data_IF_279648049682
#
_entry.id   IF_279648049682
#
_cell.length_a   1.000
_cell.length_b   1.000
_cell.length_c   1.000
_cell.angle_alpha   90.00
_cell.angle_beta   90.00
_cell.angle_gamma   90.00
#
_symmetry.space_group_name_H-M   'P 1'
#
loop_
_entity.id
_entity.type
_entity.pdbx_description
1 polymer ?
#
# COMPACT_ATOMS: atom_id res chain seq x y z
N UNK A 1 58.15 35.84 36.55
CA UNK A 1 57.07 34.78 36.91
C UNK A 1 55.52 35.52 35.90
N UNK A 2 55.59 35.04 34.92
CA UNK A 2 54.33 35.25 33.76
C UNK A 2 54.22 34.08 32.87
N UNK A 3 55.20 33.06 32.54
CA UNK A 3 55.45 32.45 31.20
C UNK A 3 54.52 31.04 31.39
N UNK A 4 54.07 30.56 32.68
CA UNK A 4 53.65 29.40 32.95
C UNK A 4 51.66 29.05 32.31
N UNK A 5 51.17 30.39 32.83
CA UNK A 5 49.78 30.55 32.58
C UNK A 5 49.28 30.26 31.52
N UNK A 6 49.41 30.70 30.43
CA UNK A 6 49.65 30.20 28.89
C UNK A 6 49.25 29.03 28.20
N UNK A 7 50.47 28.43 28.91
CA UNK A 7 50.22 26.70 27.99
C UNK A 7 48.86 25.97 28.33
N UNK A 8 48.90 25.99 29.91
CA UNK A 8 47.79 25.12 30.52
C UNK A 8 46.64 25.73 29.98
N UNK A 9 46.06 27.15 29.22
CA UNK A 9 45.14 27.23 29.18
C UNK A 9 44.87 27.08 27.79
N UNK A 10 45.55 26.67 26.98
CA UNK A 10 45.80 26.21 25.61
C UNK A 10 44.97 24.97 25.44
N UNK A 11 46.38 24.22 26.66
CA UNK A 11 45.98 22.73 26.78
C UNK A 11 44.08 22.61 27.23
N UNK A 12 43.83 23.08 28.19
CA UNK A 12 42.63 22.91 28.66
C UNK A 12 41.64 23.51 27.39
N UNK A 13 41.79 24.55 26.56
CA UNK A 13 40.57 24.78 25.39
C UNK A 13 40.70 23.96 24.38
N UNK A 14 41.87 23.03 24.16
CA UNK A 14 42.01 22.28 23.12
C UNK A 14 41.15 21.23 23.66
N UNK A 15 41.09 20.40 24.84
CA UNK A 15 40.87 19.70 25.22
C UNK A 15 39.13 19.47 25.06
N UNK A 16 38.43 20.53 25.82
CA UNK A 16 37.06 21.13 25.74
C UNK A 16 36.54 21.08 24.31
N UNK A 17 37.56 21.63 22.92
CA UNK A 17 36.91 21.72 22.26
C UNK A 17 36.63 20.23 21.36
N UNK A 18 38.09 19.13 21.69
CA UNK A 18 38.12 18.41 21.30
C UNK A 18 36.40 17.27 22.28
N UNK A 19 36.59 17.65 22.98
CA UNK A 19 35.39 16.97 23.83
C UNK A 19 33.85 17.47 23.25
N UNK A 20 33.69 18.47 22.77
CA UNK A 20 32.67 19.03 22.46
C UNK A 20 32.60 18.55 20.73
N UNK A 21 33.61 18.29 20.18
CA UNK A 21 33.27 17.71 18.77
C UNK A 21 33.05 16.29 18.76
N UNK A 22 33.50 15.62 19.55
CA UNK A 22 32.94 14.12 19.98
C UNK A 22 32.20 14.02 20.46
N UNK A 23 30.95 14.91 21.42
CA UNK A 23 30.13 14.78 21.67
C UNK A 23 28.87 15.29 20.73
N UNK A 24 29.45 15.73 19.60
CA UNK A 24 28.78 16.11 18.57
C UNK A 24 28.71 15.01 17.41
N UNK A 25 29.83 14.32 17.15
CA UNK A 25 29.60 13.25 16.08
C UNK A 25 28.92 12.21 17.00
N UNK A 26 28.86 11.88 18.17
CA UNK A 26 28.03 11.15 18.99
C UNK A 26 26.65 11.06 18.57
N UNK A 27 26.62 12.59 19.17
CA UNK A 27 25.07 12.31 19.02
C UNK A 27 24.60 12.48 17.37
N UNK A 28 25.01 12.83 16.28
CA UNK A 28 25.46 12.84 15.40
C UNK A 28 25.07 10.99 14.68
N UNK A 29 25.74 10.69 15.22
CA UNK A 29 25.71 8.40 15.00
C UNK A 29 23.98 8.33 15.62
N UNK A 30 23.99 8.94 16.97
CA UNK A 30 22.94 8.43 17.38
C UNK A 30 21.68 8.79 16.73
N UNK A 31 21.35 10.00 16.10
CA UNK A 31 20.12 10.61 15.58
C UNK A 31 20.38 9.48 13.79
N UNK A 32 21.26 9.85 13.50
CA UNK A 32 21.32 8.68 12.47
C UNK A 32 20.77 6.97 12.66
N UNK A 33 21.08 6.53 13.54
CA UNK A 33 20.76 5.66 14.06
C UNK A 33 19.55 5.16 14.30
N UNK A 34 18.57 6.21 15.32
CA UNK A 34 17.35 6.50 15.47
C UNK A 34 16.68 7.21 13.88
N UNK A 35 17.23 7.61 12.80
CA UNK A 35 16.48 8.07 11.65
C UNK A 35 16.42 6.62 10.77
N UNK A 36 17.85 6.10 10.73
CA UNK A 36 17.92 4.45 10.03
C UNK A 36 16.54 3.82 10.79
N UNK A 37 16.38 3.45 12.46
CA UNK A 37 15.84 2.69 13.02
C UNK A 37 14.09 3.01 12.38
N UNK A 38 13.82 4.57 12.80
CA UNK A 38 12.71 5.03 11.88
C UNK A 38 12.07 4.84 10.74
N UNK A 39 13.12 4.77 9.67
CA UNK A 39 12.48 4.44 8.75
C UNK A 39 12.24 3.22 8.07
N UNK A 40 12.90 2.28 8.69
CA UNK A 40 12.65 1.14 8.79
C UNK A 40 11.45 0.43 9.20
N UNK A 41 11.22 1.41 10.40
CA UNK A 41 9.99 0.91 11.16
C UNK A 41 8.69 1.70 10.66
N UNK A 42 8.86 2.11 10.08
CA UNK A 42 7.72 3.81 9.34
C UNK A 42 6.96 3.86 10.41
N UNK A 43 7.57 4.27 11.41
CA UNK A 43 7.33 5.04 12.75
C UNK A 43 6.28 6.70 12.80
N UNK A 44 6.23 7.02 13.70
CA UNK A 44 5.50 8.25 14.34
C UNK A 44 6.76 8.96 13.81
N UNK A 45 8.11 9.34 14.28
CA UNK A 45 9.37 9.86 13.59
C UNK A 45 9.27 10.14 12.49
N UNK A 46 9.33 8.68 11.44
CA UNK A 46 9.22 8.84 10.17
C UNK A 46 7.94 10.29 9.28
N UNK A 47 7.38 10.01 9.83
CA UNK A 47 5.96 10.01 9.31
C UNK A 47 6.11 11.66 9.34
N UNK A 48 6.57 11.90 10.83
CA UNK A 48 6.63 13.69 11.46
C UNK A 48 7.83 14.40 9.98
N UNK A 49 8.86 13.70 10.20
CA UNK A 49 9.94 14.17 9.51
C UNK A 49 9.33 14.36 7.76
N UNK A 50 8.52 13.18 7.23
CA UNK A 50 7.85 13.42 6.06
C UNK A 50 7.02 14.70 5.97
N UNK A 51 5.83 14.83 7.06
CA UNK A 51 5.39 16.55 7.10
C UNK A 51 5.97 17.28 7.49
N UNK A 52 6.97 17.33 7.98
CA UNK A 52 8.32 18.65 7.71
C UNK A 52 8.81 18.99 6.62
N UNK A 53 8.94 17.95 6.11
CA UNK A 53 9.85 18.01 4.60
C UNK A 53 8.96 18.44 3.60
N UNK A 54 7.65 17.96 3.70
CA UNK A 54 6.70 18.55 2.93
C UNK A 54 6.68 19.99 2.89
N UNK A 55 6.48 20.38 3.94
CA UNK A 55 6.52 22.08 3.88
C UNK A 55 7.62 23.00 3.29
N UNK A 56 8.43 22.71 3.59
CA UNK A 56 9.73 23.34 3.09
C UNK A 56 9.76 22.73 1.42
N UNK A 57 9.52 21.53 1.59
CA UNK A 57 9.61 21.34 -0.15
C UNK A 57 8.93 20.97 -0.71
N UNK A 58 7.37 21.76 -1.09
CA UNK A 58 6.27 21.00 -1.44
C UNK A 58 6.57 20.48 -3.16
N UNK A 59 5.96 19.12 -2.91
CA UNK A 59 6.35 18.41 -4.17
C UNK A 59 5.70 19.20 -5.10
N UNK A 60 5.42 20.39 -5.20
CA UNK A 60 4.48 21.07 -6.29
C UNK A 60 5.35 21.97 -6.28
N UNK A 61 6.32 22.19 -7.80
CA UNK A 61 6.50 23.41 -8.57
C UNK A 61 5.27 23.86 -9.12
N UNK A 62 5.11 25.32 -7.86
CA UNK A 62 3.93 26.38 -8.85
C UNK A 62 3.68 26.57 -9.92
N UNK A 63 4.77 26.41 -10.67
CA UNK A 63 4.90 27.19 -11.82
C UNK A 63 4.38 25.76 -13.10
N UNK A 64 4.32 24.82 -12.91
CA UNK A 64 3.84 23.83 -14.20
C UNK A 64 2.99 22.74 -12.78
N UNK A 65 1.49 22.52 -13.22
CA UNK A 65 0.77 21.40 -12.73
C UNK A 65 1.38 20.24 -12.68
N UNK A 66 1.79 19.20 -11.62
CA UNK A 66 2.54 17.98 -12.10
C UNK A 66 1.12 17.43 -12.28
N UNK A 67 1.80 16.17 -13.14
CA UNK A 67 0.80 15.62 -13.68
C UNK A 67 -0.26 15.06 -13.23
N UNK A 68 -0.04 14.94 -11.56
CA UNK A 68 -0.98 14.54 -10.81
C UNK A 68 -0.89 15.18 -9.60
N UNK A 69 -1.70 15.59 -8.80
CA UNK A 69 -1.34 15.15 -7.19
C UNK A 69 -1.49 13.97 -6.24
N UNK A 70 -0.76 14.41 -4.79
CA UNK A 70 -1.02 13.26 -4.04
C UNK A 70 -2.01 13.71 -2.77
N UNK A 71 -2.36 13.22 -2.26
CA UNK A 71 -3.21 13.55 -1.11
C UNK A 71 -1.98 13.19 0.46
N UNK A 72 -2.48 13.29 1.82
CA UNK A 72 -1.51 13.04 2.89
C UNK A 72 -1.06 11.69 3.17
N UNK A 73 -1.50 10.22 2.56
CA UNK A 73 -0.88 9.29 2.32
C UNK A 73 -0.66 8.61 0.58
N UNK A 74 0.21 9.96 0.59
CA UNK A 74 0.81 9.98 -1.16
C UNK A 74 0.07 8.73 -1.62
N UNK A 75 -1.50 8.76 -1.85
CA UNK A 75 -2.27 8.10 -3.19
C UNK A 75 -2.73 9.55 -4.01
N UNK A 76 -2.72 8.80 -5.40
CA UNK A 76 -3.10 9.97 -6.46
C UNK A 76 -4.48 10.51 -6.02
N UNK A 77 -5.05 11.70 -5.54
CA UNK A 77 -5.95 12.19 -5.70
C UNK A 77 -6.73 12.72 -6.83
N UNK A 78 -5.53 12.95 -8.03
CA UNK A 78 -5.78 13.71 -9.64
C UNK A 78 -4.87 13.40 -10.00
N UNK A 79 -5.00 12.94 -11.37
CA UNK A 79 -3.92 12.65 -12.24
C UNK A 79 -4.90 13.33 -13.98
N UNK A 80 -3.85 14.25 -14.65
CA UNK A 80 -4.68 15.01 -15.88
C UNK A 80 -5.10 13.79 -16.67
N UNK A 81 -4.04 12.66 -17.27
CA UNK A 81 -5.58 11.73 -17.66
C UNK A 81 -6.85 11.62 -17.69
N UNK A 82 -7.33 11.78 -16.61
CA UNK A 82 -8.43 11.38 -15.86
C UNK A 82 -9.58 12.08 -16.36
N UNK A 83 -10.54 11.48 -16.94
CA UNK A 83 -11.82 12.32 -16.91
C UNK A 83 -12.58 11.17 -16.20
N UNK A 84 -13.70 11.88 -15.57
CA UNK A 84 -14.89 11.80 -14.74
C UNK A 84 -15.71 11.57 -15.82
N UNK A 85 -16.57 10.36 -15.29
CA UNK A 85 -17.64 9.78 -16.32
C UNK A 85 -19.04 9.45 -15.38
N UNK A 86 -20.07 9.30 -15.79
CA UNK A 86 -21.54 9.02 -15.20
C UNK A 86 -21.02 8.02 -14.41
N UNK A 87 -22.05 7.73 -12.92
CA UNK A 87 -21.61 6.53 -12.03
C UNK A 87 -22.70 5.18 -12.70
N UNK A 88 -21.78 4.11 -13.23
CA UNK A 88 -22.53 3.26 -13.65
C UNK A 88 -24.21 2.67 -12.83
N UNK A 89 -24.68 2.02 -13.56
CA UNK A 89 -25.97 1.25 -13.36
C UNK A 89 -25.00 0.44 -12.62
N UNK A 90 -25.43 0.23 -10.66
CA UNK A 90 -25.26 -0.91 -10.02
C UNK A 90 -26.12 -1.85 -10.03
N UNK A 91 -25.55 -3.32 -10.68
CA UNK A 91 -26.67 -4.05 -10.51
C UNK A 91 -26.47 -5.26 -9.32
N UNK A 92 -27.72 -6.36 -9.28
CA UNK A 92 -26.74 -7.14 -8.12
C UNK A 92 -25.21 -8.39 -9.15
N UNK A 93 -25.05 -7.75 -9.95
CA UNK A 93 -24.20 -8.54 -10.92
C UNK A 93 -23.16 -7.59 -10.82
N UNK A 94 -22.76 -6.27 -10.54
CA UNK A 94 -21.80 -5.54 -10.76
C UNK A 94 -20.80 -6.06 -9.29
N UNK A 95 -19.44 -5.86 -9.78
CA UNK A 95 -18.22 -6.53 -8.56
C UNK A 95 -17.73 -5.47 -8.16
N UNK A 96 -18.09 -4.56 -6.80
CA UNK A 96 -17.91 -3.74 -6.11
C UNK A 96 -16.14 -4.01 -5.76
N UNK A 97 -15.42 -3.64 -5.57
CA UNK A 97 -14.04 -4.16 -5.04
C UNK A 97 -13.36 -3.63 -4.44
N UNK A 98 -13.44 -3.21 -3.16
CA UNK A 98 -12.32 -2.37 -2.54
C UNK A 98 -11.31 -3.10 -2.36
N UNK A 99 -10.13 -2.37 -3.43
CA UNK A 99 -8.60 -3.12 -3.35
C UNK A 99 -7.39 -2.67 -3.10
N UNK A 100 -7.07 -3.12 -1.81
CA UNK A 100 -5.92 -2.54 -0.94
C UNK A 100 -4.59 -3.26 -0.31
N UNK A 101 -3.86 -2.87 0.56
CA UNK A 101 -3.00 -3.54 1.01
C UNK A 101 -1.24 -2.10 0.64
N UNK A 102 -0.44 -3.35 0.00
CA UNK A 102 1.26 -2.49 -0.27
C UNK A 102 1.19 -2.02 -1.89
N UNK A 103 2.19 -1.76 -2.51
CA UNK A 103 2.82 -1.50 -3.39
C UNK A 103 1.83 -2.17 -4.41
N UNK A 104 2.61 -3.54 -4.63
CA UNK A 104 1.84 -4.66 -5.42
C UNK A 104 -0.04 -4.58 -5.85
N UNK A 105 -0.15 -4.22 -4.37
CA UNK A 105 -2.22 -3.31 -4.21
C UNK A 105 -2.06 -2.40 -4.67
N UNK A 106 -1.55 -1.45 -4.78
CA UNK A 106 -1.27 -0.02 -5.90
C UNK A 106 -1.08 0.19 -7.17
N UNK A 107 -0.32 1.27 -7.55
CA UNK A 107 -0.03 1.55 -9.28
C UNK A 107 1.57 1.29 -9.62
N UNK A 108 2.03 0.53 -8.58
CA UNK A 108 3.33 -0.10 -8.73
C UNK A 108 4.19 -1.21 -9.67
N UNK A 109 2.85 -1.63 -10.57
CA UNK A 109 3.41 -2.60 -11.61
C UNK A 109 4.16 -2.08 -12.91
N UNK A 110 5.19 -2.76 -13.61
CA UNK A 110 6.09 -2.44 -14.66
C UNK A 110 4.79 -1.79 -15.87
N UNK A 111 3.79 -2.54 -15.91
CA UNK A 111 3.30 -2.03 -17.57
C UNK A 111 1.68 -1.49 -17.30
N UNK A 112 1.52 -0.18 -17.05
CA UNK A 112 -0.25 0.40 -16.83
C UNK A 112 -1.26 -0.34 -18.35
N UNK A 113 -1.68 -0.67 -17.59
CA UNK A 113 -3.09 -1.14 -18.85
C UNK A 113 -4.54 -0.19 -18.85
N UNK A 114 -5.72 -0.41 -19.79
CA UNK A 114 -6.11 0.38 -19.62
C UNK A 114 -7.34 -0.33 -20.23
N UNK A 115 -8.25 -0.49 -19.48
CA UNK A 115 -9.87 -0.81 -19.87
C UNK A 115 -10.26 -0.62 -21.12
N UNK A 116 -10.04 -1.68 -22.01
CA UNK A 116 -11.17 -1.58 -23.29
C UNK A 116 -12.45 -1.80 -22.90
N UNK A 117 -13.15 -2.81 -22.07
CA UNK A 117 -14.55 -3.12 -21.69
C UNK A 117 -15.50 -1.58 -21.76
N UNK A 118 -15.18 -1.02 -21.35
CA UNK A 118 -16.00 0.79 -20.75
C UNK A 118 -17.19 0.27 -19.91
N UNK A 119 -16.50 -0.58 -19.03
CA UNK A 119 -17.32 -1.41 -17.76
C UNK A 119 -16.55 -1.50 -16.37
N UNK A 120 -15.20 -1.11 -16.56
CA UNK A 120 -14.60 -1.10 -15.45
C UNK A 120 -14.34 0.35 -15.14
N UNK A 121 -14.53 0.53 -13.60
CA UNK A 121 -14.53 2.32 -13.35
C UNK A 121 -13.26 1.76 -11.98
N UNK A 122 -12.61 3.31 -12.37
CA UNK A 122 -12.15 3.46 -10.55
C UNK A 122 -13.05 4.55 -9.99
N UNK A 123 -13.41 4.36 -8.84
CA UNK A 123 -14.12 5.12 -8.03
C UNK A 123 -13.30 5.59 -6.83
N UNK A 124 -13.63 7.12 -7.02
CA UNK A 124 -12.77 7.85 -5.89
C UNK A 124 -13.49 9.32 -5.53
N UNK A 125 -13.59 9.32 -4.26
CA UNK A 125 -13.84 10.25 -3.27
C UNK A 125 -15.31 10.66 -4.07
N UNK A 126 -16.33 10.24 -4.57
CA UNK A 126 -17.69 10.31 -4.86
C UNK A 126 -17.87 9.89 -6.25
N UNK A 127 -16.30 9.96 -6.91
CA UNK A 127 -16.34 10.01 -8.44
C UNK A 127 -15.94 8.73 -9.09
N UNK A 128 -16.71 8.74 -10.34
CA UNK A 128 -16.25 7.11 -11.45
C UNK A 128 -15.24 8.10 -12.60
N UNK A 129 -14.12 6.87 -12.71
CA UNK A 129 -13.47 7.17 -13.95
C UNK A 129 -13.81 5.87 -14.58
N UNK A 130 -13.50 5.61 -15.96
CA UNK A 130 -12.85 4.75 -16.56
C UNK A 130 -11.58 4.15 -16.46
N UNK A 131 -11.62 2.83 -15.87
CA UNK A 131 -10.54 2.14 -15.77
C UNK A 131 -8.97 2.04 -16.25
N UNK A 132 -8.37 3.00 -16.03
CA UNK A 132 -6.85 3.15 -16.79
C UNK A 132 -6.07 3.45 -16.05
N UNK A 133 -4.63 2.62 -15.95
CA UNK A 133 -3.66 3.00 -14.88
C UNK A 133 -3.19 4.46 -15.19
N UNK A 134 -2.42 4.69 -14.37
CA UNK A 134 -2.83 4.58 -12.90
C UNK A 134 -4.06 5.11 -11.68
N UNK A 135 -4.42 4.10 -11.19
CA UNK A 135 -5.86 4.14 -10.62
C UNK A 135 -5.52 4.99 -9.20
N UNK A 136 -6.96 6.16 -9.22
CA UNK A 136 -6.97 7.27 -8.24
C UNK A 136 -6.68 6.40 -6.72
N UNK A 137 -6.20 7.01 -5.80
CA UNK A 137 -6.77 6.40 -4.39
C UNK A 137 -5.60 5.37 -4.20
N UNK A 138 -4.59 5.41 -4.92
CA UNK A 138 -3.51 4.48 -4.77
C UNK A 138 -2.57 5.35 -4.95
N UNK A 139 -1.22 4.59 -4.15
CA UNK A 139 0.19 5.34 -4.26
C UNK A 139 0.51 4.87 -5.75
N UNK A 140 1.63 5.47 -5.88
CA UNK A 140 2.46 4.80 -7.41
C UNK A 140 1.70 5.63 -8.66
N UNK A 141 2.50 5.82 -9.61
CA UNK A 141 2.59 6.26 -11.02
C UNK A 141 2.02 5.25 -12.22
N UNK A 142 2.14 4.12 -11.50
CA UNK A 142 2.73 2.80 -13.01
C UNK A 142 1.35 1.87 -13.12
N UNK A 143 1.66 0.73 -13.60
CA UNK A 143 0.51 -0.24 -13.78
C UNK A 143 0.27 -0.73 -12.28
N UNK A 144 -1.40 -1.07 -12.40
CA UNK A 144 -1.98 -1.26 -11.58
C UNK A 144 -2.29 -3.38 -11.74
N UNK A 145 -2.63 -4.01 -11.20
CA UNK A 145 -3.21 -5.71 -11.55
C UNK A 145 -5.02 -5.29 -11.97
N UNK A 146 -5.31 -4.66 -10.97
CA UNK A 146 -6.90 -4.37 -10.95
C UNK A 146 -7.20 -3.82 -12.21
N UNK A 147 -7.12 -3.27 -13.03
CA UNK A 147 -7.84 -3.04 -14.62
C UNK A 147 -7.35 -4.25 -15.16
N UNK A 148 -6.86 -5.01 -14.96
CA UNK A 148 -6.61 -6.43 -15.93
C UNK A 148 -7.48 -7.11 -15.21
N UNK A 149 -7.79 -7.63 -13.85
CA UNK A 149 -8.77 -8.15 -13.36
C UNK A 149 -10.02 -7.93 -13.81
N UNK A 150 -10.44 -6.34 -13.99
CA UNK A 150 -11.51 -6.02 -14.38
C UNK A 150 -11.93 -6.03 -15.35
N UNK A 151 -11.15 -6.15 -16.92
CA UNK A 151 -11.36 -6.54 -17.97
C UNK A 151 -11.41 -8.00 -17.91
N UNK A 152 -11.07 -9.01 -17.02
CA UNK A 152 -11.20 -10.26 -17.18
C UNK A 152 -12.57 -11.10 -16.61
N UNK A 153 -13.10 -9.89 -15.14
CA UNK A 153 -14.34 -10.18 -14.70
C UNK A 153 -15.30 -9.88 -15.78
N UNK A 154 -15.20 -8.78 -16.39
CA UNK A 154 -16.26 -8.33 -17.62
C UNK A 154 -16.26 -9.45 -18.45
N UNK A 155 -14.94 -9.97 -19.02
CA UNK A 155 -15.02 -10.66 -20.47
C UNK A 155 -15.10 -12.67 -20.58
N UNK A 156 -14.98 -12.68 -18.90
CA UNK A 156 -15.89 -14.20 -18.75
C UNK A 156 -16.83 -14.02 -18.28
N UNK A 157 -17.86 -13.28 -18.09
CA UNK A 157 -19.01 -12.55 -17.93
C UNK A 157 -19.46 -13.05 -16.33
N UNK A 158 -18.73 -12.76 -15.54
CA UNK A 158 -18.29 -12.78 -13.89
C UNK A 158 -19.07 -11.86 -13.36
N UNK A 159 -19.20 -10.36 -14.32
CA UNK A 159 -19.69 -9.12 -13.74
C UNK A 159 -20.20 -8.90 -14.90
N UNK A 160 -21.54 -7.54 -14.88
CA UNK A 160 -21.98 -7.01 -15.83
C UNK A 160 -20.95 -5.87 -16.14
N UNK A 161 -20.73 -5.50 -14.33
CA UNK A 161 -19.77 -4.10 -14.22
C UNK A 161 -18.61 -4.65 -13.22
N UNK A 162 -17.93 -3.46 -13.22
CA UNK A 162 -16.77 -3.68 -12.26
C UNK A 162 -16.27 -2.19 -11.52
N UNK A 163 -16.13 -2.35 -10.55
CA UNK A 163 -16.38 -0.54 -9.86
C UNK A 163 -14.83 -0.86 -8.68
N UNK A 164 -13.86 -0.30 -8.88
CA UNK A 164 -12.78 -0.53 -8.04
C UNK A 164 -12.67 0.78 -7.59
N UNK A 165 -12.25 0.31 -6.14
CA UNK A 165 -12.01 1.15 -5.27
C UNK A 165 -10.53 1.07 -4.62
N UNK A 166 -9.71 1.70 -5.23
CA UNK A 166 -8.21 1.54 -4.85
C UNK A 166 -7.58 2.21 -3.41
N UNK A 167 -7.00 1.27 -2.35
CA UNK A 167 -6.43 2.31 -1.18
C UNK A 167 -5.43 1.53 -1.29
N UNK A 168 -4.43 1.06 -1.81
CA UNK A 168 -3.17 0.63 -1.68
C UNK A 168 -1.98 1.39 -1.31
N UNK A 169 -1.23 1.35 -0.60
CA UNK A 169 -0.25 2.36 -0.41
C UNK A 169 1.19 1.55 -0.05
N UNK A 170 2.26 2.23 -1.01
CA UNK A 170 3.58 1.58 -0.98
C UNK A 170 4.55 1.51 -0.01
N UNK A 171 4.82 0.05 0.41
CA UNK A 171 5.73 0.06 1.16
C UNK A 171 5.44 0.00 2.72
N UNK A 172 3.59 0.12 3.00
CA UNK A 172 3.24 -0.07 4.52
C UNK A 172 3.26 -1.90 4.73
N UNK A 173 3.29 -1.57 6.02
CA UNK A 173 3.50 -2.62 7.14
C UNK A 173 1.78 -2.96 7.89
N UNK A 174 1.76 -4.05 7.97
CA UNK A 174 0.47 -4.39 8.77
C UNK A 174 0.30 -3.75 9.89
N UNK A 175 1.28 -3.26 10.39
CA UNK A 175 1.19 -2.22 11.79
C UNK A 175 0.34 -0.94 11.42
N UNK A 176 1.00 -0.48 10.30
CA UNK A 176 0.00 0.19 9.53
C UNK A 176 -1.62 0.36 9.52
N UNK A 177 -2.20 -0.49 9.43
CA UNK A 177 -3.26 -1.23 9.08
C UNK A 177 -4.38 -1.55 9.98
N UNK A 178 -3.52 -2.19 11.10
CA UNK A 178 -4.36 -2.62 12.34
C UNK A 178 -4.64 -1.66 13.01
N UNK A 179 -5.39 -1.95 14.09
CA UNK A 179 -5.98 -0.65 15.08
C UNK A 179 -5.17 0.18 15.71
N UNK A 180 -5.11 1.52 15.62
CA UNK A 180 -4.77 2.25 15.68
C UNK A 180 -3.39 2.93 14.78
N UNK A 181 -3.42 2.14 13.80
CA UNK A 181 -2.47 2.42 12.86
C UNK A 181 -3.04 3.81 12.12
N UNK A 182 -1.42 4.76 11.51
CA UNK A 182 -2.00 5.43 10.60
C UNK A 182 -3.29 5.18 9.34
N UNK A 183 -2.71 3.83 8.54
CA UNK A 183 -3.57 3.69 7.64
C UNK A 183 -4.97 2.85 8.06
N UNK A 184 -5.37 2.64 9.28
CA UNK A 184 -6.30 1.86 9.64
C UNK A 184 -7.70 3.35 9.72
N UNK A 185 -6.82 4.21 10.41
CA UNK A 185 -7.76 5.83 10.29
C UNK A 185 -8.09 6.08 8.65
N UNK A 186 -7.34 5.83 8.03
CA UNK A 186 -7.99 6.37 6.31
C UNK A 186 -8.76 5.14 5.89
N UNK A 187 -8.46 3.73 6.20
CA UNK A 187 -9.41 2.81 6.32
C UNK A 187 -10.76 3.39 6.28
N UNK A 188 -10.79 3.41 7.72
CA UNK A 188 -12.38 3.61 8.15
C UNK A 188 -12.68 4.76 7.28
N UNK A 189 -11.89 6.04 7.27
CA UNK A 189 -12.60 7.12 6.87
C UNK A 189 -13.33 6.73 5.29
N UNK A 190 -12.61 5.92 4.47
CA UNK A 190 -12.89 5.50 2.85
C UNK A 190 -13.90 4.62 3.61
N UNK A 191 -14.01 3.57 4.06
CA UNK A 191 -15.39 2.74 4.08
C UNK A 191 -16.57 3.77 4.56
N UNK A 192 -16.41 4.60 5.56
CA UNK A 192 -17.64 5.83 6.30
C UNK A 192 -17.73 6.48 4.66
N UNK A 193 -17.30 6.95 4.05
CA UNK A 193 -17.22 7.29 2.31
C UNK A 193 -18.03 6.63 1.40
N UNK A 194 -17.66 5.38 1.40
CA UNK A 194 -18.36 4.60 0.05
C UNK A 194 -19.98 4.17 0.63
N UNK A 195 -19.56 3.56 2.40
CA UNK A 195 -21.07 3.68 2.73
C UNK A 195 -22.36 4.82 2.51
N UNK A 196 -21.76 5.69 2.69
CA UNK A 196 -22.36 6.94 2.89
C UNK A 196 -22.59 7.73 0.80
N UNK A 197 -21.79 6.78 0.44
CA UNK A 197 -22.05 7.08 -1.27
C UNK A 197 -23.32 6.12 -1.70
N UNK A 198 -23.86 5.35 -0.92
CA UNK A 198 -25.03 4.22 -0.98
C UNK A 198 -24.20 3.08 -2.11
N UNK A 199 -22.97 3.01 -1.87
CA UNK A 199 -22.02 1.98 -2.69
C UNK A 199 -22.01 0.64 -1.60
N UNK A 200 -22.34 -0.39 -1.96
CA UNK A 200 -21.93 -1.49 -1.11
C UNK A 200 -21.56 -2.54 -1.67
N UNK A 201 -20.02 -2.32 -1.01
CA UNK A 201 -19.16 -2.82 -1.15
C UNK A 201 -18.81 -4.82 -1.53
N UNK A 202 -18.92 -5.37 -2.49
CA UNK A 202 -19.01 -6.59 -2.69
C UNK A 202 -17.42 -7.38 -2.62
N UNK A 203 -16.32 -7.10 -2.37
CA UNK A 203 -15.20 -7.67 -2.64
C UNK A 203 -14.03 -6.87 -2.21
N UNK A 204 -13.33 -7.49 -0.84
CA UNK A 204 -12.32 -6.85 -0.41
C UNK A 204 -11.39 -7.40 -0.68
N UNK A 205 -10.19 -7.27 -1.55
CA UNK A 205 -9.19 -7.93 -2.21
C UNK A 205 -7.94 -7.25 -1.67
N UNK A 206 -7.30 -8.42 -0.84
CA UNK A 206 -6.03 -8.01 0.22
C UNK A 206 -4.86 -8.39 -0.37
N UNK A 207 -3.85 -7.20 -0.77
CA UNK A 207 -2.61 -7.72 -1.37
C UNK A 207 -1.31 -7.30 -0.26
N UNK A 208 -1.04 -7.96 1.04
CA UNK A 208 -0.05 -7.25 1.98
C UNK A 208 1.09 -8.68 2.42
N UNK A 209 2.59 -8.18 2.27
CA UNK A 209 3.16 -8.79 3.23
C UNK A 209 4.55 -8.89 3.30
N UNK A 210 4.88 -8.13 2.18
CA UNK A 210 6.10 -8.31 1.51
C UNK A 210 6.69 -7.41 2.68
N UNK A 211 6.14 -6.02 3.01
CA UNK A 211 6.86 -5.08 4.63
C UNK A 211 7.04 -5.93 5.78
N UNK A 212 6.36 -7.00 5.62
CA UNK A 212 6.34 -8.12 6.96
C UNK A 212 6.72 -8.97 6.74
N UNK A 213 7.75 -9.36 5.82
CA UNK A 213 8.40 -10.68 5.65
C UNK A 213 8.82 -11.07 6.85
N UNK A 214 9.87 -10.65 7.80
CA UNK A 214 10.19 -11.14 9.00
C UNK A 214 9.49 -10.57 9.91
N UNK A 215 7.88 -10.66 10.05
CA UNK A 215 7.15 -10.27 11.28
C UNK A 215 6.97 -11.56 11.93
N UNK A 216 6.44 -12.04 13.14
CA UNK A 216 5.64 -13.43 13.65
C UNK A 216 4.69 -13.62 12.92
N UNK A 217 4.26 -14.59 12.64
CA UNK A 217 2.91 -15.50 11.79
C UNK A 217 2.13 -14.94 12.72
N UNK A 218 2.23 -15.05 14.27
CA UNK A 218 1.14 -15.03 15.23
C UNK A 218 0.82 -13.14 15.24
N UNK A 219 2.09 -12.61 15.40
CA UNK A 219 1.71 -11.31 15.22
C UNK A 219 0.83 -10.61 14.03
N UNK A 220 1.34 -11.28 12.68
CA UNK A 220 0.32 -11.15 11.04
C UNK A 220 -0.62 -11.66 11.45
N UNK A 221 -1.02 -12.93 11.80
CA UNK A 221 -2.34 -13.51 12.01
C UNK A 221 -3.22 -12.39 13.20
N UNK A 222 -3.12 -11.90 14.03
CA UNK A 222 -3.64 -11.20 15.08
C UNK A 222 -4.44 -10.02 14.56
N UNK A 223 -2.81 -9.02 13.34
CA UNK A 223 -3.23 -7.65 12.49
C UNK A 223 -3.66 -8.19 11.52
N UNK A 224 -3.81 -9.13 10.74
CA UNK A 224 -4.74 -8.89 9.84
C UNK A 224 -6.39 -9.44 9.98
N UNK A 225 -6.57 -10.55 11.38
CA UNK A 225 -7.83 -10.52 11.73
C UNK A 225 -8.41 -8.65 12.31
N UNK A 226 -7.59 -8.25 12.52
CA UNK A 226 -8.30 -6.86 12.49
C UNK A 226 -8.49 -6.12 11.47
N UNK A 227 -7.75 -5.95 10.18
CA UNK A 227 -8.11 -5.36 9.16
C UNK A 227 -9.43 -6.00 8.69
N UNK A 228 -9.38 -8.02 8.86
CA UNK A 228 -10.54 -8.40 8.01
C UNK A 228 -12.08 -7.17 9.03
N UNK A 229 -11.70 -7.54 10.53
CA UNK A 229 -12.98 -7.57 11.36
C UNK A 229 -13.39 -6.01 11.07
N UNK A 230 -12.34 -5.17 10.90
CA UNK A 230 -13.43 -3.54 10.73
C UNK A 230 -13.73 -3.47 8.89
N UNK A 231 -13.64 -4.37 8.16
CA UNK A 231 -13.85 -4.32 6.73
C UNK A 231 -15.49 -5.07 6.55
N UNK A 232 -15.52 -5.85 7.88
CA UNK A 232 -16.87 -6.50 8.31
C UNK A 232 -17.65 -6.06 8.84
N UNK A 233 -17.08 -5.26 9.34
CA UNK A 233 -18.28 -4.00 10.64
C UNK A 233 -18.60 -2.82 9.51
N UNK A 234 -18.26 -2.64 8.30
CA UNK A 234 -18.94 -1.87 7.40
C UNK A 234 -19.48 -2.57 6.41
N UNK A 235 -18.90 -3.65 6.01
CA UNK A 235 -19.68 -4.46 4.84
C UNK A 235 -19.56 -5.67 5.14
N UNK A 236 -20.82 -6.20 5.86
CA UNK A 236 -20.82 -7.68 7.00
C UNK A 236 -20.56 -9.30 5.64
N UNK A 237 -21.44 -8.44 4.60
CA UNK A 237 -22.15 -9.26 3.61
C UNK A 237 -20.92 -9.54 2.36
N UNK A 238 -19.81 -8.76 2.34
CA UNK A 238 -18.93 -8.95 1.22
C UNK A 238 -18.06 -9.98 1.73
N UNK A 239 -17.14 -10.83 0.35
CA UNK A 239 -16.26 -11.25 0.49
C UNK A 239 -15.04 -10.54 0.78
N UNK A 240 -13.74 -11.25 1.87
CA UNK A 240 -13.00 -10.77 1.68
C UNK A 240 -11.69 -11.98 1.05
N UNK A 241 -10.89 -11.38 -0.02
CA UNK A 241 -10.12 -12.21 -0.22
C UNK A 241 -8.57 -12.00 -0.10
N UNK A 242 -7.54 -12.73 0.84
CA UNK A 242 -6.26 -12.73 1.14
C UNK A 242 -4.95 -13.29 0.00
N UNK A 243 -4.49 -12.52 -0.53
CA UNK A 243 -3.52 -12.54 -1.09
C UNK A 243 -2.53 -13.46 -0.30
N UNK A 244 -1.51 -14.26 -0.82
CA UNK A 244 -0.41 -14.95 -0.16
C UNK A 244 1.15 -14.10 -0.81
N UNK A 245 1.47 -13.18 0.00
CA UNK A 245 2.64 -12.85 -0.76
C UNK A 245 3.61 -12.32 0.58
N UNK A 246 4.95 -12.26 0.23
CA UNK A 246 5.78 -12.14 1.48
C UNK A 246 7.08 -11.94 0.98
N UNK A 247 7.20 -12.34 -0.72
CA UNK A 247 8.88 -12.09 -1.27
C UNK A 247 9.05 -11.00 -2.05
N UNK A 248 10.17 -10.21 -1.53
CA UNK A 248 10.20 -8.68 -2.32
C UNK A 248 12.21 -8.80 -1.96
N UNK A 249 12.55 -8.58 -3.10
CA UNK A 249 13.67 -8.06 -3.51
C UNK A 249 14.16 -9.15 -3.28
N UNK A 250 15.92 -9.12 -2.48
CA UNK A 250 16.88 -9.92 -2.26
C UNK A 250 15.98 -10.77 -0.39
N UNK A 251 14.54 -10.08 -0.08
CA UNK A 251 14.06 -11.64 0.67
C UNK A 251 13.29 -12.16 0.13
N UNK A 252 13.39 -13.32 0.53
CA UNK A 252 12.62 -15.02 0.21
C UNK A 252 11.40 -14.96 0.98
N UNK A 253 11.05 -15.91 0.45
CA UNK A 253 9.33 -16.26 0.28
C UNK A 253 8.96 -17.10 1.97
N UNK A 254 8.53 -16.44 2.73
CA UNK A 254 8.84 -16.48 3.97
C UNK A 254 7.17 -17.58 4.82
N UNK A 255 7.47 -18.89 4.54
CA UNK A 255 6.45 -19.91 4.70
C UNK A 255 5.51 -19.34 6.15
N UNK A 256 6.04 -19.12 7.00
CA UNK A 256 5.11 -18.20 8.66
C UNK A 256 3.90 -17.69 7.67
N UNK A 257 4.78 -16.29 7.47
CA UNK A 257 3.72 -15.34 6.81
C UNK A 257 2.46 -16.13 5.92
N UNK A 258 3.14 -16.54 4.97
CA UNK A 258 1.97 -17.57 4.03
C UNK A 258 0.91 -18.43 4.87
N UNK A 259 1.84 -18.99 5.49
CA UNK A 259 0.73 -19.91 6.78
C UNK A 259 -0.31 -19.15 6.93
N UNK A 260 0.46 -17.54 8.32
CA UNK A 260 -0.79 -16.72 8.62
C UNK A 260 -1.89 -16.30 8.07
N UNK A 261 -1.59 -15.60 6.61
CA UNK A 261 -2.34 -15.43 5.49
C UNK A 261 -3.23 -16.47 5.30
N UNK A 262 -2.64 -17.98 4.90
CA UNK A 262 -3.95 -19.15 4.77
C UNK A 262 -4.92 -19.07 5.84
N UNK A 263 -4.29 -19.03 6.78
CA UNK A 263 -4.81 -19.34 8.05
C UNK A 263 -6.11 -17.97 8.44
N UNK A 264 -5.91 -17.38 8.06
CA UNK A 264 -7.80 -16.22 8.06
C UNK A 264 -8.29 -16.38 7.20
N UNK A 265 -8.75 -17.71 6.26
CA UNK A 265 -9.54 -18.08 5.65
C UNK A 265 -10.22 -18.92 6.14
N UNK A 266 -10.09 -19.18 7.68
CA UNK A 266 -10.66 -19.99 8.45
C UNK A 266 -12.03 -19.15 8.76
N UNK A 267 -12.01 -17.95 8.93
CA UNK A 267 -13.09 -16.98 9.09
C UNK A 267 -14.24 -16.92 8.09
N UNK A 268 -15.29 -16.57 8.17
CA UNK A 268 -16.66 -16.99 7.51
C UNK A 268 -16.44 -15.99 6.48
N UNK A 269 -16.62 -15.64 5.12
CA UNK A 269 -16.50 -15.33 3.94
C UNK A 269 -15.05 -14.59 3.98
N UNK A 270 -14.41 -15.17 3.98
CA UNK A 270 -12.81 -15.14 3.73
C UNK A 270 -12.16 -16.26 3.33
N UNK A 271 -11.44 -15.87 1.76
CA UNK A 271 -11.18 -16.93 0.90
C UNK A 271 -9.73 -16.82 0.56
N UNK A 272 -8.65 -17.38 -0.09
CA UNK A 272 -7.98 -17.31 -0.29
C UNK A 272 -7.27 -16.82 -1.55
N UNK A 273 -6.61 -15.57 -1.69
CA UNK A 273 -6.23 -15.02 -3.41
C UNK A 273 -5.41 -15.54 -3.39
N UNK A 274 -4.55 -14.98 -5.12
CA UNK A 274 -3.37 -15.68 -5.26
C UNK A 274 -2.17 -15.70 -4.33
N UNK A 275 -1.13 -16.43 -4.96
CA UNK A 275 -0.01 -16.38 -4.12
C UNK A 275 0.79 -16.08 -5.04
N UNK A 276 1.30 -14.83 -4.92
CA UNK A 276 2.59 -14.36 -5.95
C UNK A 276 4.00 -14.35 -5.32
N UNK A 277 4.24 -14.95 -4.51
CA UNK A 277 5.30 -15.85 -3.88
C UNK A 277 6.08 -17.06 -5.08
N UNK A 278 5.19 -17.59 -6.08
CA UNK A 278 5.62 -17.78 -6.89
C UNK A 278 5.74 -17.74 -8.18
N UNK A 279 5.26 -16.33 -8.55
CA UNK A 279 5.53 -15.66 -9.45
C UNK A 279 7.10 -15.55 -9.40
N UNK A 280 7.96 -15.91 -10.45
CA UNK A 280 9.40 -16.11 -10.32
C UNK A 280 9.85 -14.49 -10.57
N UNK A 281 11.09 -14.45 -10.37
CA UNK A 281 12.16 -12.86 -10.39
C UNK A 281 11.83 -12.80 -11.91
N UNK A 282 12.56 -13.31 -12.84
CA UNK A 282 12.08 -12.77 -14.35
C UNK A 282 10.54 -11.57 -14.47
N UNK A 283 9.89 -12.02 -13.71
CA UNK A 283 8.75 -11.60 -14.05
C UNK A 283 8.11 -10.46 -13.30
N UNK A 284 9.70 -10.23 -12.59
CA UNK A 284 9.19 -8.70 -11.86
C UNK A 284 10.53 -7.89 -12.37
N UNK A 285 10.01 -6.19 -12.20
CA UNK A 285 10.97 -5.50 -13.12
C UNK A 285 12.31 -5.00 -11.87
N UNK A 286 11.94 -4.99 -10.85
CA UNK A 286 13.32 -4.49 -9.46
C UNK A 286 13.35 -5.53 -8.69
N UNK A 287 12.95 -6.78 -9.16
CA UNK A 287 12.90 -8.22 -8.07
C UNK A 287 11.77 -7.74 -7.05
N UNK A 288 11.43 -6.85 -6.75
CA UNK A 288 10.00 -7.05 -5.72
C UNK A 288 8.80 -6.88 -6.28
N UNK A 289 8.71 -5.68 -7.40
CA UNK A 289 7.17 -5.32 -8.27
C UNK A 289 7.29 -6.42 -9.47
N UNK A 290 5.74 -6.73 -9.86
CA UNK A 290 5.49 -7.49 -10.65
C UNK A 290 5.66 -6.11 -12.44
N UNK A 291 6.48 -7.20 -13.55
CA UNK A 291 6.53 -6.96 -14.32
C UNK A 291 5.50 -7.04 -14.87
N UNK A 292 4.75 -5.90 -16.52
CA UNK A 292 3.52 -6.93 -17.48
C UNK A 292 3.28 -8.04 -17.40
N UNK A 293 4.36 -8.83 -17.52
CA UNK A 293 4.19 -10.60 -17.13
C UNK A 293 3.44 -11.18 -16.25
N UNK A 294 4.33 -10.46 -14.99
CA UNK A 294 3.61 -10.56 -13.37
C UNK A 294 2.36 -10.45 -12.79
N UNK A 295 1.86 -8.74 -13.44
CA UNK A 295 0.56 -8.57 -13.46
C UNK A 295 -0.27 -9.57 -14.00
N UNK A 296 -0.15 -9.55 -15.16
CA UNK A 296 -1.23 -10.48 -15.81
C UNK A 296 -1.09 -11.90 -15.35
N UNK A 297 -0.36 -12.62 -14.73
CA UNK A 297 -0.24 -13.28 -14.03
C UNK A 297 -1.16 -13.70 -12.67
N UNK A 298 -0.86 -12.26 -12.09
CA UNK A 298 -1.17 -12.17 -10.92
C UNK A 298 -3.05 -11.72 -11.33
N UNK A 299 -3.37 -10.77 -12.15
CA UNK A 299 -4.87 -11.06 -12.44
C UNK A 299 -5.06 -12.13 -12.81
N UNK A 300 -4.72 -13.43 -13.36
CA UNK A 300 -5.36 -14.08 -13.84
C UNK A 300 -5.77 -15.41 -12.19
N UNK A 301 -4.61 -14.96 -11.36
CA UNK A 301 -4.73 -15.59 -10.22
C UNK A 301 -5.78 -15.20 -9.31
N UNK A 302 -6.12 -13.60 -9.23
CA UNK A 302 -7.12 -13.47 -8.89
C UNK A 302 -8.45 -13.35 -9.71
N UNK A 303 -8.64 -13.51 -10.48
CA UNK A 303 -9.70 -14.12 -11.12
C UNK A 303 -10.13 -15.47 -10.89
N UNK A 304 -9.07 -16.83 -11.07
CA UNK A 304 -9.54 -18.30 -10.24
C UNK A 304 -10.15 -18.13 -8.96
N UNK A 305 -9.34 -17.24 -8.25
CA UNK A 305 -10.18 -17.19 -6.35
C UNK A 305 -11.37 -16.57 -6.65
N UNK A 306 -11.69 -15.65 -7.94
CA UNK A 306 -12.87 -14.79 -7.33
C UNK A 306 -13.86 -16.32 -8.22
N UNK A 307 -13.40 -17.19 -8.98
CA UNK A 307 -14.25 -17.70 -10.01
C UNK A 307 -14.59 -18.79 -8.54
N UNK A 308 -13.51 -19.39 -8.02
CA UNK A 308 -13.88 -20.91 -7.22
C UNK A 308 -13.16 -20.23 -5.71
N UNK A 309 -13.82 -18.90 -5.02
CA UNK A 309 -13.37 -18.92 -3.52
C UNK A 309 -13.19 -20.56 -2.97
N UNK A 310 -12.03 -20.48 -2.11
CA UNK A 310 -11.22 -21.42 -1.59
C UNK A 310 -10.75 -20.93 0.10
N UNK A 311 -11.44 -21.92 1.27
CA UNK A 311 -10.79 -21.63 2.75
C UNK A 311 -10.29 -22.95 2.66
N UNK A 312 -9.04 -22.77 3.76
CA UNK A 312 -8.62 -23.69 4.55
C UNK A 312 -9.05 -24.38 5.54
#
# INVERSE_FOLDING_TARGET
MSVEKGSSRKGFRALKITAVLAFLLLLSFVSIAIGMRSVANQDALFFSVKEIKRMFIPAINKAVPDPFLLNEYDQLSFFHDKQEVDAPLITRNTVVAFVFGQSNAANHGGERHQSTTGKVFNYFEGKYYLAADPLLGATGVSGSVWSNLGDKLVNDHLADDVVLIPAGVGGSTLKQWQSGGRLNEMLKARLTEVKASGLTVTHFLWHQGESDNTLSPEEYSVGLGQVISLTKEYFPESNFFVAQASRCGTMASAPGILEAQRNATRQAGVYLGPNTDVIGLNDRYDDCHLSGRGIETHAKGWLESLKQPSSI
#
